data_IF_227960361232
#
_entry.id   IF_227960361232
#
_cell.length_a   1.000
_cell.length_b   1.000
_cell.length_c   1.000
_cell.angle_alpha   90.00
_cell.angle_beta   90.00
_cell.angle_gamma   90.00
#
_symmetry.space_group_name_H-M   'P 1'
#
loop_
_entity.id
_entity.type
_entity.pdbx_description
1 polymer ?
#
# COMPACT_ATOMS: atom_id res chain seq x y z
N UNK A 1 20.62 -51.39 12.75
CA UNK A 1 21.16 -49.94 12.68
C UNK A 1 21.08 -49.29 11.28
N UNK A 2 19.72 -48.74 11.00
CA UNK A 2 19.88 -46.99 10.80
C UNK A 2 18.36 -46.32 11.13
N UNK A 3 17.25 -47.06 11.72
CA UNK A 3 15.77 -46.44 11.65
C UNK A 3 15.44 -45.75 12.57
N UNK A 4 16.33 -45.18 13.94
CA UNK A 4 15.93 -44.71 15.36
C UNK A 4 16.44 -43.26 15.08
N UNK A 5 16.97 -42.79 13.73
CA UNK A 5 17.29 -41.22 13.60
C UNK A 5 16.42 -40.57 13.31
N UNK A 6 15.23 -41.08 12.49
CA UNK A 6 14.07 -40.18 11.36
C UNK A 6 13.39 -39.68 12.35
N UNK A 7 13.09 -40.57 13.50
CA UNK A 7 11.72 -40.04 14.39
C UNK A 7 11.60 -39.61 15.24
N UNK A 8 13.29 -38.59 15.83
CA UNK A 8 13.38 -37.62 16.71
C UNK A 8 13.33 -36.53 16.07
N UNK A 9 13.72 -35.97 14.62
CA UNK A 9 13.73 -35.17 13.76
C UNK A 9 12.36 -34.43 13.76
N UNK A 10 10.91 -35.22 13.33
CA UNK A 10 10.03 -35.32 13.62
C UNK A 10 9.09 -34.84 14.37
N UNK A 11 9.87 -35.06 15.99
CA UNK A 11 9.25 -34.72 16.73
C UNK A 11 9.27 -33.89 17.89
N UNK A 12 10.75 -33.05 16.92
CA UNK A 12 10.62 -31.32 17.10
C UNK A 12 10.22 -30.29 16.24
N UNK A 13 9.51 -31.00 14.94
CA UNK A 13 9.12 -30.13 14.62
C UNK A 13 7.31 -29.85 14.34
N UNK A 14 7.00 -30.08 15.48
CA UNK A 14 5.12 -30.69 15.45
C UNK A 14 4.92 -29.40 16.31
N UNK A 15 5.67 -28.67 17.06
CA UNK A 15 5.31 -27.14 18.31
C UNK A 15 5.54 -26.37 17.93
N UNK A 16 5.06 -25.71 16.57
CA UNK A 16 4.64 -24.43 16.19
C UNK A 16 4.07 -24.24 15.19
N UNK A 17 2.37 -25.02 15.15
CA UNK A 17 1.40 -24.49 14.13
C UNK A 17 0.03 -24.57 15.25
N UNK A 18 -0.12 -23.87 16.20
CA UNK A 18 -1.43 -23.27 16.76
C UNK A 18 -1.19 -21.54 17.07
N UNK A 19 -2.20 -21.16 16.87
CA UNK A 19 -2.65 -19.79 16.40
C UNK A 19 -1.57 -18.80 15.32
N UNK A 20 -1.79 -18.83 14.31
CA UNK A 20 -1.99 -17.86 13.19
C UNK A 20 -3.40 -17.94 12.47
N UNK A 21 -4.70 -17.63 13.28
CA UNK A 21 -5.82 -17.41 12.56
C UNK A 21 -6.00 -16.46 13.38
N UNK A 22 -5.55 -14.89 13.04
CA UNK A 22 -6.67 -13.92 13.62
C UNK A 22 -6.88 -13.35 12.29
N UNK A 23 -7.30 -13.65 10.96
CA UNK A 23 -7.77 -11.91 10.28
C UNK A 23 -8.98 -11.12 11.25
N UNK A 24 -8.23 -10.26 11.49
CA UNK A 24 -9.22 -8.99 12.30
C UNK A 24 -9.20 -8.36 10.88
N UNK A 25 -10.55 -8.28 10.51
CA UNK A 25 -10.59 -6.96 9.25
C UNK A 25 -10.07 -6.19 9.91
N UNK A 26 -9.05 -5.53 9.11
CA UNK A 26 -8.68 -3.91 9.20
C UNK A 26 -9.85 -3.21 8.86
N UNK A 27 -11.22 -3.17 9.12
CA UNK A 27 -11.52 -2.26 10.22
C UNK A 27 -10.89 -1.11 10.30
N UNK A 28 -10.60 0.14 10.01
CA UNK A 28 -9.21 1.44 9.89
C UNK A 28 -10.55 1.67 11.85
N UNK A 29 -10.22 1.07 12.66
CA UNK A 29 -9.86 1.73 13.86
C UNK A 29 -9.11 2.59 13.87
N UNK A 30 -9.04 3.71 13.09
CA UNK A 30 -7.92 4.80 13.84
C UNK A 30 -8.61 5.27 15.37
N UNK A 31 -7.56 4.23 16.23
CA UNK A 31 -7.62 4.45 17.38
C UNK A 31 -7.34 5.97 17.45
N UNK A 32 -7.60 7.05 17.55
CA UNK A 32 -7.68 8.12 18.25
C UNK A 32 -7.24 7.93 19.62
N UNK A 33 -5.96 7.62 19.79
CA UNK A 33 -5.05 7.76 20.97
C UNK A 33 -5.27 8.95 21.58
N UNK A 34 -6.17 9.85 21.55
CA UNK A 34 -6.61 11.17 21.44
C UNK A 34 -6.45 11.34 23.24
N UNK A 35 -5.62 10.26 23.75
CA UNK A 35 -5.61 10.39 25.43
C UNK A 35 -4.62 11.67 25.78
N UNK A 36 -4.73 12.28 27.03
CA UNK A 36 -3.45 12.63 28.20
C UNK A 36 -2.50 11.81 28.12
N UNK A 37 -1.03 12.66 28.06
CA UNK A 37 0.09 11.76 28.33
C UNK A 37 -0.49 10.91 29.53
N UNK A 38 -0.97 11.10 30.57
CA UNK A 38 -1.05 10.21 31.69
C UNK A 38 -1.87 9.08 31.40
N UNK A 39 -2.87 8.97 30.06
CA UNK A 39 -3.62 7.81 29.75
C UNK A 39 -2.85 6.62 28.88
N UNK A 40 -1.85 7.32 28.12
CA UNK A 40 -0.81 6.81 27.51
C UNK A 40 0.27 6.15 28.11
N UNK A 41 0.66 6.32 28.52
CA UNK A 41 1.92 5.99 30.16
C UNK A 41 1.47 5.26 31.07
N UNK A 42 1.97 4.37 31.80
CA UNK A 42 1.49 3.80 33.11
C UNK A 42 2.23 5.10 34.28
N UNK A 43 1.46 5.35 35.49
CA UNK A 43 1.30 5.93 36.70
C UNK A 43 3.27 5.81 36.86
N UNK A 44 3.63 4.79 36.71
CA UNK A 44 5.34 4.47 37.17
C UNK A 44 6.55 4.91 36.31
N UNK A 45 6.05 5.08 35.13
CA UNK A 45 6.55 5.41 33.97
C UNK A 45 6.29 7.26 33.84
N UNK A 46 5.13 7.81 34.36
CA UNK A 46 4.99 8.93 34.90
C UNK A 46 5.44 9.66 35.66
N UNK A 47 5.95 9.30 37.05
CA UNK A 47 6.85 9.53 37.93
C UNK A 47 8.60 9.04 37.58
N UNK A 48 8.65 8.25 36.87
CA UNK A 48 10.38 7.85 36.57
C UNK A 48 10.83 8.86 35.56
N UNK A 49 9.90 9.80 34.42
CA UNK A 49 10.02 10.19 33.64
C UNK A 49 10.33 12.01 34.16
N UNK A 50 9.59 11.85 35.71
CA UNK A 50 9.60 12.92 36.27
C UNK A 50 8.18 14.04 35.94
N UNK A 51 7.50 13.61 35.20
CA UNK A 51 6.12 14.69 34.82
C UNK A 51 5.23 14.97 35.88
N UNK A 52 5.74 13.83 37.17
CA UNK A 52 4.82 14.22 38.45
C UNK A 52 5.61 15.45 39.54
N UNK A 53 6.46 16.20 38.70
CA UNK A 53 6.82 17.77 39.24
C UNK A 53 6.38 18.49 38.74
N UNK A 54 5.66 18.45 37.64
CA UNK A 54 4.91 19.93 36.65
C UNK A 54 3.58 20.19 37.13
N UNK A 55 3.44 21.23 37.33
CA UNK A 55 2.12 21.58 37.33
C UNK A 55 0.88 21.20 36.89
N UNK A 56 0.02 20.95 36.75
CA UNK A 56 -1.49 20.75 35.80
C UNK A 56 -1.43 22.28 34.95
N UNK A 57 -0.89 23.03 35.08
CA UNK A 57 -1.05 23.86 33.76
C UNK A 57 0.67 23.52 32.59
N UNK A 58 1.54 23.14 33.57
CA UNK A 58 2.44 22.58 32.85
C UNK A 58 2.20 21.23 31.50
N UNK A 59 1.42 20.46 32.16
CA UNK A 59 0.96 18.92 31.85
C UNK A 59 0.27 19.71 30.32
N UNK A 60 -0.96 21.02 31.02
CA UNK A 60 -2.02 20.97 29.86
C UNK A 60 -1.12 21.20 28.58
N UNK A 61 0.12 22.12 28.83
CA UNK A 61 0.68 23.07 27.67
C UNK A 61 1.67 21.61 26.77
N UNK A 62 1.92 20.67 27.69
CA UNK A 62 2.68 19.37 27.12
C UNK A 62 1.63 18.52 26.41
N UNK A 63 0.28 18.24 27.10
CA UNK A 63 -0.51 17.28 26.12
C UNK A 63 -0.97 18.38 25.18
N UNK A 64 -1.02 19.65 24.85
CA UNK A 64 -1.61 20.04 23.49
C UNK A 64 0.08 20.09 22.72
N UNK A 65 0.70 20.18 23.19
CA UNK A 65 2.20 20.35 22.24
C UNK A 65 2.07 19.18 21.30
N UNK A 66 1.77 17.89 22.39
CA UNK A 66 2.14 16.78 22.03
C UNK A 66 0.88 16.38 20.66
N UNK A 67 -0.40 16.63 21.47
CA UNK A 67 -1.34 16.81 20.08
C UNK A 67 -1.48 16.93 18.52
N UNK A 68 -0.89 18.57 19.00
CA UNK A 68 -0.35 19.30 17.53
C UNK A 68 0.92 18.37 16.48
N UNK A 69 1.68 17.54 17.55
CA UNK A 69 3.20 17.40 17.16
C UNK A 69 2.38 16.07 16.71
N UNK A 70 1.37 14.77 16.95
CA UNK A 70 0.59 13.69 16.19
C UNK A 70 0.26 14.02 15.03
N UNK A 71 -0.60 15.46 15.29
CA UNK A 71 -1.25 15.75 13.74
C UNK A 71 -0.47 16.49 13.01
N UNK A 72 1.15 16.71 12.91
CA UNK A 72 1.77 17.13 11.93
C UNK A 72 2.55 15.82 11.33
N UNK A 73 3.07 14.55 12.19
CA UNK A 73 3.52 13.53 11.69
C UNK A 73 2.57 12.68 10.91
N UNK A 74 1.44 12.36 11.79
CA UNK A 74 0.56 11.86 10.93
C UNK A 74 0.36 12.19 9.56
N UNK A 75 0.57 13.69 9.49
CA UNK A 75 -0.26 14.53 8.17
C UNK A 75 1.12 14.12 6.76
N UNK A 76 2.12 14.50 7.91
CA UNK A 76 3.20 14.07 7.02
C UNK A 76 3.74 12.49 6.56
N UNK A 77 3.36 11.67 7.60
CA UNK A 77 3.49 9.94 7.24
C UNK A 77 2.12 10.27 6.03
N UNK A 78 1.21 10.48 6.18
CA UNK A 78 0.04 10.18 4.99
C UNK A 78 0.45 10.76 3.43
N UNK A 79 0.82 12.15 3.45
CA UNK A 79 1.47 12.77 2.63
C UNK A 79 2.87 12.22 1.99
N UNK A 80 3.50 11.37 2.23
CA UNK A 80 4.75 11.20 2.09
C UNK A 80 4.22 9.62 1.35
N UNK A 81 3.64 9.08 2.33
CA UNK A 81 2.55 7.59 1.27
C UNK A 81 1.93 7.56 0.59
N UNK A 82 1.20 8.98 0.36
CA UNK A 82 0.44 9.63 -1.27
C UNK A 82 1.19 10.02 -2.07
N UNK A 83 2.75 10.33 -1.25
CA UNK A 83 3.62 10.90 -2.53
C UNK A 83 4.70 9.72 -3.57
N UNK A 84 4.73 8.53 -2.28
CA UNK A 84 5.26 7.09 -2.52
C UNK A 84 4.23 5.91 -3.85
N UNK A 85 2.92 6.31 -3.61
CA UNK A 85 2.19 5.77 -4.57
C UNK A 85 1.42 6.45 -5.73
N UNK A 86 2.23 8.03 -5.93
CA UNK A 86 1.98 8.56 -6.68
C UNK A 86 2.65 8.55 -7.90
N UNK A 87 4.47 8.33 -6.81
CA UNK A 87 5.87 8.23 -7.79
C UNK A 87 5.75 6.72 -8.08
N UNK A 88 5.02 5.36 -7.30
CA UNK A 88 5.11 3.78 -8.20
C UNK A 88 3.94 3.96 -9.44
N UNK A 89 3.12 5.40 -9.39
CA UNK A 89 2.16 5.05 -10.28
C UNK A 89 3.18 6.20 -11.52
N UNK A 90 3.91 6.77 -10.93
CA UNK A 90 5.04 7.26 -12.18
C UNK A 90 5.60 6.71 -13.47
N UNK A 91 6.02 5.72 -13.05
CA UNK A 91 6.66 4.81 -14.22
C UNK A 91 6.20 3.60 -13.55
N UNK A 92 5.16 2.36 -14.09
CA UNK A 92 4.64 1.58 -13.67
C UNK A 92 4.98 0.63 -14.84
N UNK A 93 6.20 -0.47 -14.95
CA UNK A 93 6.54 -1.18 -15.97
C UNK A 93 5.91 -2.97 -15.90
N UNK A 94 4.85 -3.49 -16.28
CA UNK A 94 4.19 -4.67 -16.01
C UNK A 94 3.87 -5.41 -17.23
N UNK A 95 3.25 -6.59 -17.35
CA UNK A 95 2.51 -6.84 -18.72
C UNK A 95 1.60 -6.91 -18.61
N UNK A 96 0.77 -7.26 -19.78
CA UNK A 96 -0.55 -7.17 -20.11
C UNK A 96 -1.24 -8.52 -19.53
N UNK A 97 -2.13 -8.84 -18.45
CA UNK A 97 -2.77 -10.46 -18.27
C UNK A 97 -3.59 -10.66 -19.32
N UNK A 98 -2.84 -11.96 -20.10
CA UNK A 98 -3.93 -12.22 -21.28
C UNK A 98 -3.25 -11.68 -22.83
N UNK A 99 -4.16 -12.10 -23.31
CA UNK A 99 -4.01 -11.81 -25.22
C UNK A 99 -4.92 -10.32 -25.06
N UNK A 100 -3.92 -9.20 -25.54
CA UNK A 100 -3.95 -8.05 -26.15
C UNK A 100 -4.76 -8.01 -27.47
N UNK A 101 -5.51 -7.68 -28.03
CA UNK A 101 -6.28 -7.68 -29.29
C UNK A 101 -5.97 -6.38 -29.92
N UNK A 102 -5.79 -5.35 -28.86
CA UNK A 102 -5.47 -3.81 -29.88
C UNK A 102 -6.88 -2.92 -29.23
N UNK A 103 -6.96 -1.87 -29.83
CA UNK A 103 -7.55 -0.67 -29.30
C UNK A 103 -8.99 -0.29 -30.01
N UNK A 104 -9.76 -0.75 -29.00
CA UNK A 104 -11.04 -0.90 -30.25
C UNK A 104 -12.54 0.80 -29.62
N UNK A 105 -11.71 1.74 -28.83
CA UNK A 105 -12.46 2.49 -28.82
C UNK A 105 -12.94 2.54 -27.23
N UNK A 106 -13.41 1.44 -26.62
CA UNK A 106 -13.45 1.40 -25.21
C UNK A 106 -12.45 0.04 -24.33
N UNK A 107 -11.29 -0.51 -25.23
CA UNK A 107 -10.70 -1.49 -24.23
C UNK A 107 -10.24 -1.21 -23.14
N UNK A 108 -10.30 -2.24 -22.10
CA UNK A 108 -9.89 -2.19 -20.91
C UNK A 108 -8.52 -3.14 -20.93
N UNK A 109 -7.58 -2.35 -20.21
CA UNK A 109 -6.25 -3.14 -19.81
C UNK A 109 -6.49 -3.57 -19.09
N UNK A 110 -6.06 -5.04 -18.78
CA UNK A 110 -5.36 -5.62 -17.10
C UNK A 110 -3.72 -5.70 -17.20
N UNK A 111 -3.39 -5.63 -16.33
CA UNK A 111 -1.73 -5.79 -16.19
C UNK A 111 -2.02 -6.76 -15.26
N UNK A 112 -0.52 -7.51 -15.08
CA UNK A 112 -0.42 -8.62 -14.34
C UNK A 112 0.18 -8.00 -12.70
N UNK A 113 0.16 -7.02 -12.68
CA UNK A 113 0.03 -6.05 -11.25
C UNK A 113 -1.03 -6.09 -10.40
N UNK A 114 -2.24 -6.62 -11.19
CA UNK A 114 -3.42 -6.38 -10.70
C UNK A 114 -4.36 -5.00 -11.03
N UNK A 115 -3.11 -3.67 -11.70
CA UNK A 115 -3.52 -2.49 -11.95
C UNK A 115 -4.59 -2.66 -13.28
N UNK A 116 -5.75 -1.64 -13.35
CA UNK A 116 -6.70 -2.14 -14.40
C UNK A 116 -7.22 -0.86 -15.32
N UNK A 117 -6.47 -0.47 -16.73
CA UNK A 117 -6.42 0.61 -17.61
C UNK A 117 -7.76 0.60 -18.46
N UNK A 118 -8.58 1.82 -18.74
CA UNK A 118 -9.37 1.78 -19.73
C UNK A 118 -8.81 2.56 -20.55
N UNK A 119 -8.83 2.33 -21.81
CA UNK A 119 -8.39 3.65 -23.15
C UNK A 119 -8.88 4.76 -23.18
N UNK A 120 -8.74 6.18 -22.99
CA UNK A 120 -9.19 7.70 -22.63
C UNK A 120 -9.47 7.85 -23.84
N UNK A 121 -8.97 7.91 -24.97
CA UNK A 121 -9.48 8.47 -26.76
C UNK A 121 -10.49 7.24 -27.21
N UNK A 122 -11.38 7.53 -27.64
CA UNK A 122 -12.74 6.29 -28.00
C UNK A 122 -11.95 6.22 -29.75
N UNK A 123 -11.19 6.78 -30.02
CA UNK A 123 -11.04 6.98 -31.44
C UNK A 123 -9.64 6.38 -31.71
N UNK A 124 -8.88 6.31 -30.61
CA UNK A 124 -7.75 5.64 -30.84
C UNK A 124 -7.52 4.00 -31.18
N UNK A 125 -7.04 3.25 -32.60
CA UNK A 125 -6.96 2.01 -32.77
C UNK A 125 -5.28 1.59 -33.32
N UNK A 126 -5.40 0.99 -32.61
CA UNK A 126 -3.99 0.44 -32.43
C UNK A 126 -4.40 -1.34 -32.99
N UNK A 127 -3.41 -2.23 -33.60
CA UNK A 127 -2.96 -3.19 -33.73
C UNK A 127 -1.93 -3.53 -33.06
N UNK A 128 -1.97 -4.59 -32.07
CA UNK A 128 -0.33 -4.89 -31.56
C UNK A 128 -0.07 -5.84 -32.35
N UNK A 129 1.28 -5.83 -32.43
CA UNK A 129 2.02 -6.52 -32.90
C UNK A 129 2.59 -8.30 -32.10
N UNK A 130 2.27 -8.16 -30.88
CA UNK A 130 2.46 -8.94 -30.03
C UNK A 130 1.17 -8.67 -29.25
N UNK A 131 0.39 -10.19 -29.22
CA UNK A 131 -0.94 -10.64 -29.06
C UNK A 131 -0.81 -11.47 -27.27
N UNK A 132 0.32 -12.32 -27.23
CA UNK A 132 0.39 -12.97 -25.70
C UNK A 132 0.84 -12.17 -25.05
N UNK A 133 0.35 -11.63 -24.04
CA UNK A 133 0.80 -10.96 -22.46
C UNK A 133 2.22 -10.39 -23.06
N UNK A 134 1.83 -9.17 -23.90
CA UNK A 134 3.16 -8.23 -24.33
C UNK A 134 3.01 -7.48 -22.84
N UNK A 135 4.36 -7.01 -23.12
CA UNK A 135 5.28 -6.05 -22.26
C UNK A 135 4.13 -4.62 -22.01
N UNK A 136 4.37 -3.82 -20.80
CA UNK A 136 3.40 -3.07 -20.78
C UNK A 136 4.03 -1.79 -19.99
N UNK A 137 4.29 -0.61 -20.49
CA UNK A 137 4.56 0.39 -19.46
C UNK A 137 3.43 1.69 -19.40
N UNK A 138 3.54 1.70 -18.58
CA UNK A 138 2.27 3.02 -18.10
C UNK A 138 3.13 4.13 -17.25
N UNK A 139 3.51 5.06 -18.20
CA UNK A 139 3.65 7.01 -17.64
C UNK A 139 2.71 7.68 -17.28
N UNK A 140 3.40 8.30 -16.15
CA UNK A 140 2.03 10.03 -15.66
C UNK A 140 2.87 10.99 -16.36
N UNK A 141 2.15 11.33 -16.66
CA UNK A 141 2.62 12.67 -17.33
C UNK A 141 1.91 13.95 -16.97
N UNK A 142 2.12 14.79 -17.19
CA UNK A 142 1.50 16.62 -16.89
C UNK A 142 0.00 16.35 -17.95
N UNK A 143 -0.16 15.41 -18.50
CA UNK A 143 -1.55 15.20 -19.33
C UNK A 143 -2.52 14.01 -18.88
N UNK A 144 -2.07 13.61 -17.95
CA UNK A 144 -2.44 11.89 -17.54
C UNK A 144 -1.55 11.12 -17.75
N UNK A 145 -2.10 9.55 -18.03
CA UNK A 145 -1.05 8.46 -18.51
C UNK A 145 -1.19 8.05 -19.50
N UNK A 146 0.31 7.72 -19.88
CA UNK A 146 -0.04 6.78 -21.06
C UNK A 146 0.48 5.94 -21.34
N UNK A 147 0.11 4.72 -21.48
CA UNK A 147 0.30 3.27 -21.97
C UNK A 147 1.10 3.20 -23.12
N UNK A 148 2.25 2.26 -23.13
CA UNK A 148 2.96 1.69 -24.16
C UNK A 148 2.98 0.47 -24.01
N UNK A 149 2.26 -0.17 -24.83
CA UNK A 149 2.15 -1.83 -25.52
C UNK A 149 3.52 -2.26 -25.95
N UNK A 150 3.27 -3.57 -26.02
CA UNK A 150 5.15 -3.83 -26.82
C UNK A 150 4.10 -3.84 -28.64
N UNK A 151 4.77 -3.43 -29.58
CA UNK A 151 4.29 -3.30 -30.93
C UNK A 151 3.24 -2.38 -31.08
N UNK A 152 3.02 -1.52 -30.20
CA UNK A 152 1.91 -0.21 -30.77
C UNK A 152 2.91 1.06 -30.60
N UNK A 153 1.85 1.75 -30.60
CA UNK A 153 2.25 3.69 -30.55
C UNK A 153 1.64 3.64 -28.88
N UNK A 154 2.30 5.04 -28.38
CA UNK A 154 1.48 5.08 -27.15
C UNK A 154 0.19 5.74 -27.25
N UNK A 155 -0.37 5.42 -26.28
CA UNK A 155 -2.02 6.16 -25.83
C UNK A 155 -2.31 6.39 -24.73
N UNK A 156 -3.03 7.13 -24.38
CA UNK A 156 -3.97 7.49 -22.70
C UNK A 156 -4.58 6.87 -22.81
N UNK A 157 -4.66 6.47 -21.28
CA UNK A 157 -5.12 5.41 -20.62
C UNK A 157 -5.85 6.47 -18.97
N UNK A 158 -6.86 5.56 -18.66
CA UNK A 158 -7.64 6.11 -17.33
C UNK A 158 -7.13 5.04 -15.89
N UNK A 159 -6.77 5.64 -14.77
CA UNK A 159 -6.66 4.26 -13.84
C UNK A 159 -8.21 4.18 -13.28
N UNK A 160 -8.56 2.68 -13.54
CA UNK A 160 -9.48 1.97 -12.86
C UNK A 160 -9.62 2.15 -11.16
N UNK A 161 -9.84 2.80 -10.52
CA UNK A 161 -9.67 2.40 -8.96
C UNK A 161 -10.26 1.65 -8.21
N UNK A 162 -11.65 1.36 -9.14
CA UNK A 162 -12.00 -0.10 -8.42
C UNK A 162 -12.72 -1.13 -10.08
N UNK A 163 -11.94 -1.89 -10.09
CA UNK A 163 -12.33 -2.75 -11.31
C UNK A 163 -13.34 -3.96 -10.87
#
# INVERSE_FOLDING_TARGET
MNSSRDRLIHSVMLAVCVVFSCTKPAGAANEEMSGSIQEMMTPEEFKAAGLNKLSQEELQKLDAWLQGYRQVTEKKATARAAKVERTKMDLLVSRVDGTFNGLTGRTVIRLEDGTVWKQANADDRYRPKVTDHPAAAVIHGIFGYKMQIEGTQEFYVDPIRNP
#
